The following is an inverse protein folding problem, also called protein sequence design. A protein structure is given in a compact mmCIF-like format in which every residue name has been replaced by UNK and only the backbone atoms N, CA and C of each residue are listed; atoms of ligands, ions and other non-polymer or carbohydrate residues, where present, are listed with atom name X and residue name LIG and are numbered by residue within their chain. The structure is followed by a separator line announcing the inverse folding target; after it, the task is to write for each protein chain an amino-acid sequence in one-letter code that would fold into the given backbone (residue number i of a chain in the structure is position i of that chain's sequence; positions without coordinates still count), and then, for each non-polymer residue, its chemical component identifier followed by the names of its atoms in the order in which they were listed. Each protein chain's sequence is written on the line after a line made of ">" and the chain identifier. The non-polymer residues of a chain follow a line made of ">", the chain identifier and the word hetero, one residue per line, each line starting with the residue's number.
data_IF_784898892250
#
_entry.id   IF_784898892250
#
_cell.length_a   1.000
_cell.length_b   1.000
_cell.length_c   1.000
_cell.angle_alpha   90.00
_cell.angle_beta   90.00
_cell.angle_gamma   90.00
#
_symmetry.space_group_name_H-M   'P 1'
#
loop_
_entity.id
_entity.type
_entity.pdbx_description
1 polymer ?
#
# COMPACT_ATOMS: atom_id res chain seq x y z
N UNK A 1 8.42 -17.15 27.88
CA UNK A 1 7.98 -15.77 27.73
C UNK A 1 7.74 -16.07 26.24
N UNK A 2 7.22 -16.19 25.65
CA UNK A 2 6.82 -15.59 24.36
C UNK A 2 7.17 -14.23 24.02
N UNK A 3 8.34 -14.37 23.67
CA UNK A 3 8.85 -13.08 22.44
C UNK A 3 7.57 -12.39 21.45
N UNK A 4 7.41 -11.35 22.18
CA UNK A 4 5.94 -10.81 21.05
C UNK A 4 6.67 -10.39 20.70
N UNK A 5 7.43 -9.57 20.10
CA UNK A 5 8.78 -9.45 18.44
C UNK A 5 9.63 -10.69 18.54
N UNK A 6 10.41 -9.99 17.27
CA UNK A 6 11.57 -11.24 16.65
C UNK A 6 12.57 -10.47 16.84
N UNK A 7 13.69 -11.13 16.49
CA UNK A 7 14.80 -9.81 16.52
C UNK A 7 14.86 -8.89 15.30
N UNK A 8 14.59 -9.44 14.12
CA UNK A 8 13.76 -7.96 12.68
C UNK A 8 13.48 -7.00 13.61
N UNK A 9 12.22 -7.30 14.15
CA UNK A 9 11.26 -6.58 14.38
C UNK A 9 11.74 -5.47 15.93
N UNK A 10 12.74 -6.13 16.38
CA UNK A 10 13.07 -5.47 17.71
C UNK A 10 14.28 -4.61 16.91
N UNK A 11 14.91 -4.92 16.42
CA UNK A 11 15.59 -4.02 15.57
C UNK A 11 15.48 -3.03 13.89
N UNK A 12 14.73 -3.22 13.49
CA UNK A 12 13.68 -2.48 13.10
C UNK A 12 12.96 -1.40 13.91
N UNK A 13 12.06 -1.22 15.20
CA UNK A 13 12.01 -0.69 16.50
C UNK A 13 13.01 0.07 16.67
N UNK A 14 14.23 -0.59 17.10
CA UNK A 14 15.56 0.05 18.06
C UNK A 14 16.03 1.36 16.57
N UNK A 15 16.04 0.95 15.68
CA UNK A 15 16.57 1.79 14.85
C UNK A 15 15.40 3.29 14.18
N UNK A 16 14.14 2.67 13.96
CA UNK A 16 13.00 3.57 14.01
C UNK A 16 13.26 4.72 15.28
N UNK A 17 13.65 4.24 15.97
CA UNK A 17 13.16 5.40 17.14
C UNK A 17 14.19 6.14 17.49
N UNK A 18 15.72 6.22 17.29
CA UNK A 18 16.69 6.47 16.41
C UNK A 18 16.64 7.63 16.15
N UNK A 19 16.07 7.09 14.32
CA UNK A 19 15.61 8.09 13.86
C UNK A 19 14.87 9.31 13.69
N UNK A 20 13.68 8.65 14.67
CA UNK A 20 12.63 9.36 15.32
C UNK A 20 13.06 10.69 15.57
N UNK A 21 13.96 10.35 16.95
CA UNK A 21 15.14 11.21 17.75
C UNK A 21 15.45 12.32 16.95
N UNK A 22 16.15 11.81 16.55
CA UNK A 22 17.20 12.28 15.50
C UNK A 22 16.54 13.59 14.30
N UNK A 23 15.51 13.01 13.82
CA UNK A 23 14.66 13.81 12.77
C UNK A 23 13.88 15.07 13.77
N UNK A 24 13.68 14.43 14.89
CA UNK A 24 12.52 15.32 15.80
C UNK A 24 12.94 17.32 16.45
N UNK A 25 14.56 16.72 15.99
CA UNK A 25 15.16 18.32 15.53
C UNK A 25 15.06 18.59 15.00
N UNK A 26 14.92 18.42 13.91
CA UNK A 26 14.83 19.37 12.54
C UNK A 26 13.50 19.91 12.38
N UNK A 27 13.29 21.07 12.58
CA UNK A 27 11.75 21.40 12.36
C UNK A 27 10.63 21.41 11.57
N UNK A 28 11.63 20.98 9.91
CA UNK A 28 11.01 20.28 8.99
C UNK A 28 10.29 18.98 9.18
N UNK A 29 10.67 18.17 9.98
CA UNK A 29 9.77 17.50 10.67
C UNK A 29 8.31 16.94 10.87
N UNK A 30 8.19 18.37 11.31
CA UNK A 30 6.48 18.58 12.09
C UNK A 30 6.06 18.54 10.81
N UNK A 31 6.46 19.44 9.55
CA UNK A 31 5.95 19.56 8.44
C UNK A 31 5.09 18.23 7.56
N UNK A 32 6.15 16.91 7.94
CA UNK A 32 5.96 15.57 7.29
C UNK A 32 4.76 15.35 8.09
N UNK A 33 4.72 15.28 9.78
CA UNK A 33 3.89 14.69 10.59
C UNK A 33 2.45 15.39 10.23
N UNK A 34 2.24 16.52 10.06
CA UNK A 34 1.27 17.57 9.67
C UNK A 34 0.63 17.03 8.30
N UNK A 35 1.71 16.59 7.58
CA UNK A 35 0.93 16.13 5.85
C UNK A 35 -0.23 15.07 6.26
N UNK A 36 0.29 13.93 7.27
CA UNK A 36 -0.34 12.74 7.36
C UNK A 36 -1.76 13.05 8.15
N UNK A 37 -1.87 13.90 8.58
CA UNK A 37 -3.05 14.43 9.25
C UNK A 37 -4.49 15.12 8.12
N UNK A 38 -3.79 15.59 7.19
CA UNK A 38 -4.85 15.66 6.56
C UNK A 38 -6.44 15.47 6.43
N UNK A 39 -7.81 16.06 6.38
CA UNK A 39 -8.63 15.44 5.99
C UNK A 39 -8.99 14.37 5.28
N UNK A 40 -8.90 15.08 3.87
CA UNK A 40 -9.09 13.58 3.32
C UNK A 40 -7.98 12.04 3.19
N UNK A 41 -6.93 12.17 3.83
CA UNK A 41 -6.47 11.11 3.95
C UNK A 41 -6.80 10.64 5.38
N UNK A 42 -7.19 11.12 6.54
CA UNK A 42 -7.61 10.30 7.43
C UNK A 42 -9.24 9.71 7.36
N UNK A 43 -10.17 10.17 6.43
CA UNK A 43 -11.05 9.71 6.17
C UNK A 43 -10.79 8.10 5.48
N UNK A 44 -9.68 8.37 4.28
CA UNK A 44 -9.49 7.36 3.69
C UNK A 44 -8.54 5.91 4.52
N UNK A 45 -8.04 6.28 5.28
CA UNK A 45 -7.54 5.45 6.76
C UNK A 45 -8.74 5.23 7.56
N UNK A 46 -9.62 5.93 8.02
CA UNK A 46 -10.70 5.14 9.03
C UNK A 46 -11.24 4.45 8.36
N UNK A 47 -12.00 4.68 6.73
CA UNK A 47 -12.73 3.87 6.26
C UNK A 47 -11.66 2.43 5.92
N UNK A 48 -10.64 2.47 5.15
CA UNK A 48 -9.93 1.40 5.17
C UNK A 48 -9.41 0.46 6.77
N UNK A 49 -9.50 1.30 8.04
CA UNK A 49 -10.05 0.19 9.36
C UNK A 49 -10.98 -0.51 8.95
N UNK A 50 -12.05 0.08 8.75
CA UNK A 50 -13.41 -0.43 8.99
C UNK A 50 -13.41 -1.81 8.22
N UNK A 51 -13.21 -1.48 7.37
CA UNK A 51 -13.10 -2.28 5.86
C UNK A 51 -12.83 -3.53 6.64
N UNK A 52 -11.23 -3.57 6.51
CA UNK A 52 -10.57 -4.19 7.13
C UNK A 52 -11.01 -5.23 8.23
N UNK A 53 -11.18 -4.37 9.43
CA UNK A 53 -12.08 -5.10 10.73
C UNK A 53 -13.46 -5.55 10.35
N UNK A 54 -13.64 -5.42 8.79
CA UNK A 54 -15.22 -6.36 8.36
C UNK A 54 -14.84 -7.78 8.10
N UNK A 55 -13.71 -7.40 6.87
CA UNK A 55 -12.99 -8.65 6.31
C UNK A 55 -12.13 -9.43 7.93
N UNK A 56 -11.72 -9.42 8.74
CA UNK A 56 -10.99 -9.91 9.60
C UNK A 56 -12.54 -11.00 10.70
N UNK A 57 -13.65 -10.01 10.76
CA UNK A 57 -15.04 -10.71 10.79
C UNK A 57 -15.08 -11.87 9.91
N UNK A 58 -15.39 -11.59 8.89
CA UNK A 58 -15.01 -12.42 8.01
C UNK A 58 -14.56 -14.14 8.12
N UNK A 59 -13.31 -13.76 8.32
CA UNK A 59 -12.33 -15.01 8.41
C UNK A 59 -12.39 -15.01 9.86
N UNK A 60 -12.82 -14.87 10.82
CA UNK A 60 -13.32 -15.14 12.15
C UNK A 60 -14.43 -16.09 12.29
N UNK A 61 -15.31 -15.61 11.38
CA UNK A 61 -16.31 -16.91 10.85
C UNK A 61 -15.90 -17.86 10.16
N UNK A 62 -14.99 -18.05 9.50
CA UNK A 62 -14.48 -18.79 8.67
C UNK A 62 -13.19 -19.61 9.18
N UNK A 63 -13.17 -19.35 10.77
CA UNK A 63 -11.92 -20.63 11.92
C UNK A 63 -10.63 -19.94 11.32
N UNK A 64 -10.72 -18.66 10.57
CA UNK A 64 -8.77 -18.50 10.12
C UNK A 64 -8.28 -17.71 10.75
N UNK A 65 -9.22 -16.31 10.95
CA UNK A 65 -8.35 -15.72 12.34
C UNK A 65 -8.50 -15.52 13.60
N UNK A 66 -7.25 -15.72 13.97
CA UNK A 66 -7.44 -15.45 15.83
C UNK A 66 -6.57 -14.57 16.06
N UNK A 67 -6.95 -13.55 17.47
CA UNK A 67 -5.84 -12.99 17.93
C UNK A 67 -4.80 -12.90 18.11
N UNK A 68 -3.94 -14.18 18.06
CA UNK A 68 -2.48 -14.37 17.93
C UNK A 68 -1.95 -13.65 16.60
N UNK A 69 -3.10 -13.63 15.37
CA UNK A 69 -2.32 -12.82 13.91
C UNK A 69 -2.96 -11.76 13.89
N UNK A 70 -3.61 -10.77 15.33
CA UNK A 70 -3.57 -9.47 14.86
C UNK A 70 -2.14 -8.47 14.97
N UNK A 71 -1.23 -8.98 15.37
CA UNK A 71 0.17 -8.85 14.74
C UNK A 71 0.37 -8.37 13.66
N UNK A 72 0.94 -9.78 13.13
CA UNK A 72 0.85 -9.84 11.46
C UNK A 72 -0.27 -8.64 10.64
N UNK A 73 -2.09 -9.00 11.56
CA UNK A 73 -2.54 -8.07 10.35
C UNK A 73 -1.72 -6.71 10.53
N UNK A 74 -1.71 -6.00 11.77
CA UNK A 74 -0.97 -4.37 12.10
C UNK A 74 -0.21 -4.17 11.19
N UNK A 75 0.55 -5.17 11.06
CA UNK A 75 2.44 -5.03 10.31
C UNK A 75 1.75 -5.31 8.41
N UNK A 76 0.75 -6.09 7.95
CA UNK A 76 0.42 -5.86 6.64
C UNK A 76 -0.12 -4.24 6.21
N UNK A 77 -1.26 -4.14 7.62
CA UNK A 77 -1.61 -2.97 7.46
C UNK A 77 -0.72 -1.40 7.14
N UNK A 78 -0.60 -1.61 7.81
CA UNK A 78 0.65 -0.29 7.70
C UNK A 78 1.73 -0.49 6.96
N UNK A 79 2.32 -1.76 6.23
CA UNK A 79 2.99 -1.94 4.79
C UNK A 79 2.13 -2.18 3.45
N UNK A 80 1.60 -3.24 3.50
CA UNK A 80 1.35 -3.20 2.55
C UNK A 80 -0.16 -3.13 1.91
N UNK A 81 -1.05 -2.48 2.41
CA UNK A 81 -2.06 -1.96 2.54
C UNK A 81 -2.13 -0.54 2.06
N UNK A 82 -1.06 0.11 2.86
CA UNK A 82 -0.71 1.61 2.34
C UNK A 82 -0.21 1.47 0.79
N UNK A 83 0.95 0.51 1.21
CA UNK A 83 1.44 1.01 -0.77
C UNK A 83 0.55 0.54 -1.97
N UNK A 84 -1.22 -0.42 -1.23
CA UNK A 84 -1.73 -0.48 -2.40
C UNK A 84 -3.02 0.28 -2.31
N UNK A 85 -3.22 1.39 -1.24
CA UNK A 85 -3.99 2.17 -1.61
C UNK A 85 -3.48 3.06 -2.38
N UNK A 86 -1.57 3.57 -2.08
CA UNK A 86 -0.95 4.59 -3.01
C UNK A 86 -1.25 3.94 -4.46
N UNK A 87 -0.92 2.89 -4.27
CA UNK A 87 -0.32 2.56 -6.03
C UNK A 87 -1.91 2.41 -6.86
N UNK A 88 -2.87 1.99 -5.93
CA UNK A 88 -4.65 2.02 -6.66
C UNK A 88 -4.52 3.68 -7.22
N UNK A 89 -4.81 4.92 -6.59
CA UNK A 89 -4.54 6.16 -6.67
C UNK A 89 -3.66 6.60 -7.77
N UNK A 90 -2.54 5.91 -7.45
CA UNK A 90 -1.47 6.21 -8.97
C UNK A 90 -1.19 5.32 -9.99
N UNK A 91 -2.48 4.81 -10.28
CA UNK A 91 -2.79 3.78 -11.40
C UNK A 91 -2.92 4.72 -12.82
N UNK A 92 -2.27 4.45 -13.50
CA UNK A 92 -2.66 4.60 -15.22
C UNK A 92 -3.75 4.06 -15.71
N UNK A 93 -3.47 2.66 -15.74
CA UNK A 93 -4.56 2.04 -16.26
C UNK A 93 -4.50 0.78 -15.08
N UNK A 94 -5.50 0.68 -14.68
CA UNK A 94 -6.45 0.11 -13.20
C UNK A 94 -6.59 -1.28 -13.72
N UNK A 95 -6.77 -2.45 -14.61
CA UNK A 95 -7.17 -2.90 -14.99
C UNK A 95 -5.37 -3.75 -15.15
N UNK A 96 -4.67 -3.30 -15.30
CA UNK A 96 -3.00 -3.41 -15.12
C UNK A 96 -2.27 -3.50 -13.52
N UNK A 97 -3.09 -2.34 -13.09
CA UNK A 97 -3.09 -1.96 -11.74
C UNK A 97 -3.36 -3.84 -11.20
N UNK A 98 -4.91 -3.66 -10.84
CA UNK A 98 -5.29 -5.52 -10.39
C UNK A 98 -4.71 -6.71 -10.44
N UNK A 99 -4.71 -6.74 -11.95
CA UNK A 99 -3.83 -7.64 -12.45
C UNK A 99 -3.04 -7.68 -11.93
N UNK A 100 -1.66 -7.04 -11.97
CA UNK A 100 -0.66 -6.84 -11.73
C UNK A 100 -0.24 -7.17 -9.86
N UNK A 101 -1.12 -6.26 -8.89
CA UNK A 101 -1.26 -6.66 -7.61
C UNK A 101 -1.43 -8.26 -7.60
N UNK A 102 -2.21 -8.84 -8.14
CA UNK A 102 -2.77 -10.38 -8.06
C UNK A 102 -1.69 -11.09 -8.24
N UNK A 103 -0.97 -11.13 -9.14
CA UNK A 103 0.35 -11.90 -9.54
C UNK A 103 1.36 -11.65 -9.21
N UNK A 104 1.82 -10.91 -8.46
CA UNK A 104 2.77 -10.31 -7.45
C UNK A 104 2.61 -10.34 -6.12
N UNK A 105 1.49 -11.12 -5.58
CA UNK A 105 1.14 -11.84 -4.40
C UNK A 105 1.57 -13.12 -4.70
N UNK A 106 1.19 -13.67 -5.98
CA UNK A 106 1.30 -15.31 -6.02
C UNK A 106 2.55 -15.46 -6.00
N UNK A 107 3.81 -14.96 -6.57
CA UNK A 107 4.97 -14.98 -6.83
C UNK A 107 5.86 -15.71 -5.72
N UNK A 108 6.33 -17.03 -6.11
CA UNK A 108 7.28 -17.32 -5.57
C UNK A 108 8.37 -16.22 -4.36
N UNK A 109 8.36 -14.99 -5.15
CA UNK A 109 9.08 -14.05 -4.50
C UNK A 109 9.17 -14.08 -2.62
N UNK A 110 7.29 -14.29 -2.57
CA UNK A 110 6.50 -14.08 -1.62
C UNK A 110 6.80 -15.10 -0.38
N UNK A 111 7.12 -16.14 -0.77
CA UNK A 111 7.38 -17.12 -0.16
C UNK A 111 8.60 -16.98 0.18
N UNK A 112 10.01 -16.85 -0.34
CA UNK A 112 11.16 -16.27 -0.33
C UNK A 112 11.08 -15.43 0.89
N UNK A 113 10.55 -13.91 0.53
CA UNK A 113 10.25 -13.02 1.88
C UNK A 113 9.66 -13.75 3.09
N UNK A 114 8.82 -14.56 3.01
CA UNK A 114 8.21 -15.21 4.19
C UNK A 114 9.33 -15.84 5.34
N UNK A 115 9.99 -17.23 3.92
CA UNK A 115 11.13 -17.32 5.17
C UNK A 115 12.03 -16.83 5.45
N UNK A 116 12.91 -15.41 4.82
CA UNK A 116 13.45 -14.88 5.38
C UNK A 116 13.25 -14.34 6.02
N UNK A 117 11.75 -13.65 6.72
CA UNK A 117 10.96 -12.64 7.80
C UNK A 117 10.56 -13.78 9.22
N UNK A 118 10.92 -14.89 8.48
CA UNK A 118 10.35 -15.93 10.07
C UNK A 118 11.98 -15.83 10.85
N UNK A 119 12.74 -16.48 9.88
CA UNK A 119 14.13 -17.31 10.33
C UNK A 119 14.89 -15.74 10.38
N UNK A 120 14.89 -14.92 11.78
CA UNK A 120 15.73 -13.38 11.91
C UNK A 120 17.54 -14.23 12.11
N UNK A 121 18.44 -13.17 12.16
CA UNK A 121 19.49 -13.27 12.84
C UNK A 121 19.39 -13.22 13.99
N UNK A 122 20.75 -13.60 14.95
CA UNK A 122 20.54 -13.21 16.10
C UNK A 122 20.69 -11.18 16.33
N UNK A 123 20.20 -10.66 17.65
CA UNK A 123 19.63 -9.43 17.63
C UNK A 123 20.66 -8.63 17.36
N UNK A 124 21.80 -9.04 18.02
CA UNK A 124 23.04 -7.97 17.72
C UNK A 124 23.56 -8.00 16.27
N UNK A 125 23.54 -9.29 14.84
CA UNK A 125 23.39 -8.74 14.13
C UNK A 125 22.46 -8.62 12.99
N UNK A 126 21.14 -8.12 13.53
CA UNK A 126 20.24 -7.56 12.92
C UNK A 126 20.30 -6.48 13.19
N UNK A 127 20.81 -5.67 14.78
CA UNK A 127 21.28 -4.42 14.95
C UNK A 127 21.75 -3.55 14.08
N UNK A 128 23.14 -4.33 13.90
CA UNK A 128 24.11 -3.88 13.59
C UNK A 128 23.97 -4.13 11.39
N UNK A 129 23.51 -5.11 11.18
CA UNK A 129 22.89 -5.25 9.63
C UNK A 129 21.95 -4.41 9.00
N UNK A 130 21.01 -4.15 9.82
CA UNK A 130 19.91 -3.05 9.23
C UNK A 130 20.49 -1.48 9.24
N UNK A 131 21.12 -0.66 9.64
CA UNK A 131 21.88 0.31 9.26
C UNK A 131 22.41 0.60 7.92
N UNK A 132 23.32 -0.52 8.00
CA UNK A 132 24.11 -1.02 6.50
C UNK A 132 23.68 -0.92 5.68
N UNK A 133 22.58 -1.69 5.49
CA UNK A 133 21.73 -1.91 4.37
C UNK A 133 21.28 -0.79 4.09
N UNK A 134 20.38 -0.33 5.09
CA UNK A 134 19.79 1.45 4.92
C UNK A 134 20.68 2.19 4.05
N UNK A 135 21.94 2.35 4.75
CA UNK A 135 22.84 3.52 4.29
C UNK A 135 23.17 3.33 2.94
N UNK A 136 23.02 2.31 2.46
CA UNK A 136 23.35 1.45 0.98
C UNK A 136 22.20 1.45 0.12
N UNK A 137 21.18 1.10 0.96
CA UNK A 137 19.72 1.15 -0.05
C UNK A 137 19.44 2.62 -0.12
N UNK A 138 19.57 3.82 0.62
CA UNK A 138 19.82 5.15 0.17
C UNK A 138 20.90 5.77 -0.52
N UNK A 139 22.03 5.10 -0.59
CA UNK A 139 23.02 5.64 -1.85
C UNK A 139 22.60 5.12 -2.82
N UNK A 140 22.20 3.99 -3.14
CA UNK A 140 21.72 3.35 -4.09
C UNK A 140 20.55 3.99 -4.83
N UNK A 141 19.49 4.58 -4.29
CA UNK A 141 18.52 5.69 -4.54
C UNK A 141 18.90 6.89 -5.28
N UNK A 142 19.79 7.38 -4.31
CA UNK A 142 20.67 8.41 -4.65
C UNK A 142 21.56 8.64 -6.26
N UNK A 143 21.70 7.48 -6.32
CA UNK A 143 22.93 7.10 -7.46
C UNK A 143 21.85 6.71 -8.50
N UNK A 144 20.58 6.08 -8.15
CA UNK A 144 20.06 6.28 -9.50
C UNK A 144 18.93 7.63 -9.68
N UNK A 145 18.93 8.09 -8.37
CA UNK A 145 18.65 9.89 -8.92
C UNK A 145 19.28 11.12 -9.60
N UNK A 146 20.82 10.68 -9.28
CA UNK A 146 21.64 11.23 -10.04
C UNK A 146 22.10 10.71 -11.38
N UNK A 147 21.23 9.58 -11.79
CA UNK A 147 21.71 8.43 -12.92
C UNK A 147 23.38 7.90 -13.28
N UNK A 148 23.80 8.00 -12.21
CA UNK A 148 25.51 7.23 -12.01
C UNK A 148 25.10 5.49 -11.89
N UNK A 149 25.41 5.58 -13.08
CA UNK A 149 25.09 4.02 -13.33
C UNK A 149 26.42 2.91 -12.41
N UNK A 150 27.50 3.34 -12.54
CA UNK A 150 28.54 2.43 -11.97
C UNK A 150 28.56 2.36 -10.52
N UNK A 151 27.97 3.59 -9.76
CA UNK A 151 27.98 3.76 -8.21
C UNK A 151 26.70 2.95 -8.04
N UNK A 152 25.63 3.02 -8.59
CA UNK A 152 24.59 2.06 -8.83
C UNK A 152 24.53 0.76 -9.06
N UNK A 153 25.64 -0.08 -9.75
CA UNK A 153 25.97 -1.62 -10.12
C UNK A 153 26.60 -1.74 -9.20
N UNK A 154 27.12 -1.45 -8.44
CA UNK A 154 28.39 -1.40 -7.34
C UNK A 154 27.45 -1.51 -6.10
N UNK A 155 26.31 -0.64 -5.32
CA UNK A 155 25.21 -1.02 -4.18
C UNK A 155 24.92 -1.69 -4.42
N UNK A 156 24.04 -1.84 -5.88
CA UNK A 156 23.40 -3.30 -5.84
C UNK A 156 23.64 -4.48 -6.00
N UNK A 157 25.28 -4.59 -6.39
CA UNK A 157 25.86 -5.62 -6.18
C UNK A 157 25.72 -5.95 -4.86
N UNK A 158 26.44 -4.82 -3.49
CA UNK A 158 26.20 -4.87 -2.38
C UNK A 158 25.29 -5.62 -1.77
N UNK A 159 23.69 -4.88 -2.36
CA UNK A 159 22.75 -5.29 -1.59
C UNK A 159 22.05 -6.62 -2.19
N UNK A 160 22.64 -6.90 -3.23
CA UNK A 160 22.24 -8.92 -3.69
C UNK A 160 23.55 -9.66 -2.67
N UNK A 161 24.22 -9.40 -2.41
CA UNK A 161 25.44 -10.12 -1.75
C UNK A 161 24.61 -10.25 -0.48
N UNK A 162 24.12 -9.46 0.53
CA UNK A 162 23.08 -9.10 1.51
C UNK A 162 22.26 -9.79 1.77
N UNK A 163 21.80 -10.02 0.82
CA UNK A 163 20.00 -10.38 0.69
C UNK A 163 20.39 -11.61 0.17
N UNK A 164 21.38 -12.55 -0.86
CA UNK A 164 21.67 -14.06 -0.48
C UNK A 164 22.58 -14.33 0.94
N UNK A 165 23.03 -13.42 1.77
CA UNK A 165 23.77 -14.27 2.74
C UNK A 165 22.04 -14.45 3.73
N UNK A 166 21.64 -13.58 3.87
CA UNK A 166 20.04 -13.87 4.68
C UNK A 166 19.89 -14.85 3.85
N UNK A 167 19.25 -14.37 2.66
CA UNK A 167 19.00 -15.95 2.08
C UNK A 167 19.60 -17.12 2.61
N UNK A 168 20.50 -17.51 2.13
CA UNK A 168 21.00 -18.63 2.90
C UNK A 168 20.74 -19.05 4.23
N UNK A 169 21.34 -17.53 5.30
CA UNK A 169 20.85 -18.59 6.41
C UNK A 169 19.47 -18.59 6.92
N UNK A 170 18.67 -18.17 6.16
CA UNK A 170 17.09 -18.26 6.57
C UNK A 170 17.12 -19.99 5.90
N UNK A 171 17.10 -20.63 5.11
CA UNK A 171 17.26 -21.38 4.18
C UNK A 171 17.99 -22.45 5.05
N UNK A 172 19.31 -22.27 5.49
CA UNK A 172 19.83 -23.38 6.47
C UNK A 172 19.10 -23.53 7.59
N UNK A 173 17.98 -22.64 8.34
CA UNK A 173 17.97 -23.41 8.93
C UNK A 173 16.48 -23.82 9.53
N UNK A 174 15.84 -23.17 7.88
CA UNK A 174 14.54 -24.15 7.65
C UNK A 174 14.97 -25.37 6.95
N UNK A 175 16.34 -25.90 6.68
CA UNK A 175 16.73 -27.13 6.15
C UNK A 175 17.21 -28.15 7.41
N UNK A 176 17.46 -27.31 8.54
CA UNK A 176 17.85 -28.09 10.40
C UNK A 176 16.76 -28.22 11.05
N UNK A 177 15.62 -27.15 11.40
CA UNK A 177 14.96 -27.71 11.91
C UNK A 177 14.04 -26.88 11.18
N UNK A 178 12.76 -27.83 10.31
CA UNK A 178 11.65 -27.01 9.56
C UNK A 178 10.49 -27.68 10.43
N UNK A 179 10.40 -27.92 11.64
CA UNK A 179 8.68 -28.39 12.86
C UNK A 179 8.49 -27.02 13.03
N UNK A 180 9.30 -25.51 13.50
CA UNK A 180 8.84 -24.61 14.06
C UNK A 180 7.77 -23.52 12.71
N UNK A 181 8.54 -24.43 11.04
CA UNK A 181 7.55 -23.06 10.51
C UNK A 181 6.57 -24.08 10.00
N UNK A 182 6.18 -25.37 10.02
CA UNK A 182 5.71 -25.68 9.34
C UNK A 182 4.61 -26.02 10.78
N UNK A 183 4.32 -25.22 11.45
CA UNK A 183 3.20 -25.13 12.52
C UNK A 183 1.42 -24.60 11.27
N UNK A 184 0.95 -24.96 12.10
CA UNK A 184 -0.62 -24.46 11.68
C UNK A 184 -0.84 -22.46 11.76
N UNK A 185 -0.60 -22.73 13.20
CA UNK A 185 0.06 -21.38 13.08
C UNK A 185 0.63 -20.27 12.20
N UNK A 186 1.34 -20.68 11.77
CA UNK A 186 2.72 -19.97 11.18
C UNK A 186 2.69 -20.12 9.51
N UNK A 187 1.57 -21.06 9.03
CA UNK A 187 1.41 -21.07 7.76
C UNK A 187 0.09 -20.36 7.77
N UNK A 188 -1.04 -20.12 8.54
CA UNK A 188 -1.79 -18.98 8.71
C UNK A 188 -1.49 -17.37 8.86
N UNK A 189 -0.61 -17.51 9.24
CA UNK A 189 0.72 -16.46 9.47
C UNK A 189 1.23 -15.71 8.25
N UNK A 190 2.10 -16.42 7.22
CA UNK A 190 2.47 -16.98 5.99
C UNK A 190 1.45 -16.66 5.20
N UNK A 191 -0.07 -17.36 4.86
CA UNK A 191 -1.35 -16.79 4.26
C UNK A 191 -2.19 -15.72 4.58
N UNK A 192 -1.89 -14.80 5.49
CA UNK A 192 -2.84 -14.18 6.05
C UNK A 192 -2.43 -12.71 5.13
N UNK A 193 -1.28 -12.19 4.62
CA UNK A 193 -1.02 -10.95 4.17
C UNK A 193 -1.83 -11.62 2.52
N UNK A 194 -1.14 -13.15 2.41
CA UNK A 194 -2.09 -12.83 1.24
C UNK A 194 -3.69 -12.94 0.40
N UNK A 195 -4.25 -13.37 1.56
CA UNK A 195 -5.84 -13.29 1.52
C UNK A 195 -6.21 -12.07 1.92
N UNK A 196 -6.00 -10.99 3.42
CA UNK A 196 -5.84 -9.55 3.46
C UNK A 196 -5.47 -8.84 2.60
N UNK A 197 -4.70 -9.47 1.34
CA UNK A 197 -4.19 -8.24 -0.11
C UNK A 197 -5.76 -8.71 -0.99
N UNK A 198 -5.47 -10.12 -1.33
CA UNK A 198 -6.82 -10.14 -2.30
C UNK A 198 -8.44 -9.59 -1.82
N UNK A 199 -8.68 -9.65 -0.43
CA UNK A 199 -9.70 -9.44 0.00
C UNK A 199 -10.30 -7.94 0.23
N UNK A 200 -8.81 -7.01 0.47
CA UNK A 200 -8.28 -5.34 0.11
C UNK A 200 -8.77 -5.06 -1.53
N UNK A 201 -8.63 -5.54 -2.43
CA UNK A 201 -8.83 -5.62 -3.52
C UNK A 201 -9.80 -4.52 -4.02
N UNK A 202 -11.27 -4.92 -3.57
CA UNK A 202 -12.64 -4.50 -3.66
C UNK A 202 -12.45 -3.02 -3.41
N UNK A 203 -11.87 -3.02 -1.90
CA UNK A 203 -11.87 -1.63 -1.26
C UNK A 203 -11.31 -0.82 -1.67
N UNK A 204 -10.00 -0.88 -2.46
CA UNK A 204 -9.29 -0.04 -3.32
C UNK A 204 -9.67 0.23 -4.86
N UNK A 205 -10.51 -0.90 -5.04
CA UNK A 205 -11.44 -0.66 -6.05
C UNK A 205 -12.27 0.30 -5.96
N UNK A 206 -13.11 0.60 -5.28
CA UNK A 206 -14.27 2.01 -4.54
C UNK A 206 -13.45 3.04 -4.16
N UNK A 207 -12.31 2.60 -3.46
CA UNK A 207 -11.78 4.18 -3.35
C UNK A 207 -10.82 4.67 -4.58
N UNK A 208 -10.57 3.76 -5.49
CA UNK A 208 -10.84 4.95 -6.91
C UNK A 208 -11.58 5.58 -7.61
N UNK A 209 -12.92 4.52 -7.17
CA UNK A 209 -14.00 4.87 -8.03
C UNK A 209 -14.55 6.33 -6.91
N UNK A 210 -14.63 6.65 -5.83
CA UNK A 210 -14.85 7.93 -4.89
C UNK A 210 -13.61 8.80 -5.43
N UNK A 211 -12.95 8.51 -4.92
CA UNK A 211 -11.47 9.84 -5.14
C UNK A 211 -12.00 10.28 -6.78
N UNK A 212 -12.00 9.60 -8.11
CA UNK A 212 -12.46 10.25 -9.21
C UNK A 212 -13.92 10.68 -9.55
N UNK A 213 -14.60 10.53 -8.56
CA UNK A 213 -15.76 11.27 -8.60
C UNK A 213 -15.54 12.64 -7.98
N UNK A 214 -14.91 12.48 -6.90
CA UNK A 214 -14.43 13.61 -5.94
C UNK A 214 -13.82 14.85 -6.46
N UNK A 215 -12.69 13.99 -7.41
CA UNK A 215 -11.90 15.02 -8.51
C UNK A 215 -12.53 15.74 -9.20
N UNK A 216 -13.47 14.95 -9.98
CA UNK A 216 -14.32 15.38 -11.16
C UNK A 216 -15.37 16.45 -10.72
N UNK A 217 -16.12 15.92 -9.56
CA UNK A 217 -17.04 17.16 -8.78
C UNK A 217 -16.53 18.30 -8.47
N UNK A 218 -15.48 18.42 -7.49
CA UNK A 218 -14.33 19.47 -7.34
C UNK A 218 -14.26 20.08 -8.34
N UNK A 219 -13.57 19.61 -9.81
CA UNK A 219 -13.52 20.69 -11.07
C UNK A 219 -14.37 21.37 -11.56
N UNK A 220 -15.42 20.56 -11.44
CA UNK A 220 -16.84 20.77 -12.02
C UNK A 220 -17.65 21.78 -11.16
N UNK A 221 -17.41 21.98 -9.64
CA UNK A 221 -18.35 22.54 -9.13
C UNK A 221 -17.64 24.23 -8.39
N UNK A 222 -16.70 24.45 -8.90
CA UNK A 222 -15.95 25.84 -8.39
C UNK A 222 -16.80 26.66 -9.45
N UNK A 223 -17.67 25.91 -10.52
CA UNK A 223 -18.47 26.82 -11.74
C UNK A 223 -19.66 26.83 -11.34
N UNK A 224 -20.36 26.34 -10.54
CA UNK A 224 -21.78 26.02 -9.91
C UNK A 224 -21.94 26.92 -9.08
N UNK A 225 -21.28 27.30 -7.92
CA UNK A 225 -20.91 27.35 -6.26
C UNK A 225 -22.17 28.32 -6.43
N UNK A 226 -23.45 28.95 -7.19
CA UNK A 226 -24.29 30.09 -7.33
C UNK A 226 -25.46 28.72 -7.44
N UNK A 227 -25.19 27.51 -8.02
CA UNK A 227 -25.93 27.04 -8.68
C UNK A 227 -26.87 25.47 -8.59
N UNK A 228 -26.50 25.45 -6.89
CA UNK A 228 -26.60 24.01 -6.51
C UNK A 228 -27.32 22.87 -6.98
N UNK A 229 -28.93 23.53 -7.32
CA UNK A 229 -29.57 22.53 -7.59
C UNK A 229 -29.19 22.06 -9.10
N UNK A 230 -29.07 22.54 -9.92
CA UNK A 230 -28.41 22.70 -11.22
C UNK A 230 -27.02 21.44 -11.32
N UNK A 231 -26.43 21.80 -10.20
CA UNK A 231 -24.82 20.81 -9.96
C UNK A 231 -25.38 19.42 -9.53
N UNK A 232 -26.66 19.37 -8.35
CA UNK A 232 -26.96 18.19 -8.24
C UNK A 232 -27.46 17.28 -8.85
N UNK A 233 -28.20 17.71 -10.19
CA UNK A 233 -28.82 17.16 -11.27
C UNK A 233 -28.12 16.97 -11.99
N UNK A 234 -26.45 17.34 -12.42
CA UNK A 234 -25.19 17.67 -12.94
C UNK A 234 -24.68 15.96 -12.52
N UNK A 235 -24.10 16.06 -10.87
CA UNK A 235 -24.03 14.69 -10.31
C UNK A 235 -24.77 13.48 -10.58
N UNK A 236 -25.72 13.20 -9.98
CA UNK A 236 -26.82 12.07 -10.45
C UNK A 236 -26.48 12.05 -12.02
N UNK A 237 -26.55 12.70 -12.45
CA UNK A 237 -26.36 12.38 -14.32
C UNK A 237 -25.09 11.29 -14.00
N UNK A 238 -23.97 12.26 -13.93
CA UNK A 238 -22.73 11.47 -14.14
C UNK A 238 -22.51 10.52 -13.42
N UNK A 239 -23.17 9.58 -12.23
CA UNK A 239 -22.99 8.89 -12.03
C UNK A 239 -24.04 7.65 -12.01
N UNK A 240 -25.08 8.36 -12.80
CA UNK A 240 -25.78 6.77 -13.81
C UNK A 240 -25.21 6.08 -14.78
N UNK A 241 -24.61 7.34 -15.37
CA UNK A 241 -23.79 6.91 -16.40
C UNK A 241 -22.44 6.53 -16.55
N UNK A 242 -21.79 6.59 -15.33
CA UNK A 242 -20.38 6.11 -14.83
C UNK A 242 -20.27 5.06 -14.40
N UNK A 243 -21.63 4.78 -12.86
CA UNK A 243 -21.82 3.59 -12.04
C UNK A 243 -20.02 3.58 -11.32
N UNK A 244 -20.14 2.53 -11.15
CA UNK A 244 -18.49 1.64 -11.06
C UNK A 244 -17.82 1.89 -12.08
N UNK A 245 -17.84 2.09 -13.05
CA UNK A 245 -16.97 1.68 -13.96
C UNK A 245 -16.03 2.82 -14.43
N UNK A 246 -14.98 2.82 -13.43
CA UNK A 246 -13.68 3.39 -13.76
C UNK A 246 -13.29 4.10 -15.06
N UNK A 247 -13.78 2.92 -16.34
CA UNK A 247 -13.44 3.46 -17.56
C UNK A 247 -13.92 4.13 -18.20
N UNK A 248 -15.36 4.24 -18.19
CA UNK A 248 -16.72 5.40 -18.08
C UNK A 248 -15.92 6.59 -17.19
N UNK A 249 -15.56 7.10 -16.46
CA UNK A 249 -15.11 8.15 -15.43
C UNK A 249 -13.85 8.47 -16.44
N UNK A 250 -12.77 7.53 -16.82
CA UNK A 250 -11.40 8.35 -17.13
C UNK A 250 -11.84 8.75 -18.97
N UNK A 251 -12.66 8.02 -19.62
CA UNK A 251 -13.26 8.16 -21.11
C UNK A 251 -14.42 9.60 -20.91
N UNK A 252 -15.11 10.12 -20.08
CA UNK A 252 -15.71 11.17 -19.57
C UNK A 252 -15.03 11.97 -19.13
N UNK A 253 -14.06 12.54 -18.58
CA UNK A 253 -12.94 13.41 -18.32
C UNK A 253 -11.56 13.36 -19.48
N UNK A 254 -11.76 12.52 -19.86
CA UNK A 254 -10.90 12.60 -21.01
C UNK A 254 -11.38 13.86 -22.23
N UNK A 255 -12.51 13.57 -22.59
CA UNK A 255 -13.66 14.56 -23.38
C UNK A 255 -13.82 15.82 -23.67
N UNK A 256 -12.67 15.99 -24.67
CA UNK A 256 -12.05 17.86 -24.89
C UNK A 256 -13.26 18.89 -24.39
N UNK A 257 -14.69 18.01 -24.44
CA UNK A 257 -16.06 19.28 -23.89
C UNK A 257 -16.03 19.13 -22.45
N UNK A 258 -15.48 18.16 -21.37
CA UNK A 258 -15.58 18.42 -19.91
C UNK A 258 -14.96 19.44 -19.47
N UNK A 259 -13.89 19.83 -19.81
CA UNK A 259 -13.86 21.25 -19.67
C UNK A 259 -14.49 22.91 -20.07
N UNK A 260 -15.93 22.15 -20.30
CA UNK A 260 -16.20 23.36 -20.77
C UNK A 260 -17.96 22.92 -20.24
N UNK A 261 -18.05 22.16 -19.36
CA UNK A 261 -19.69 22.15 -18.98
C UNK A 261 -19.97 23.08 -18.01
N UNK A 262 -21.05 23.88 -18.63
CA UNK A 262 -21.50 24.86 -17.68
C UNK A 262 -22.86 24.38 -17.68
N UNK A 263 -24.13 23.43 -17.95
CA UNK A 263 -24.90 23.34 -17.94
C UNK A 263 -25.32 22.04 -17.87
N UNK A 264 -25.87 21.52 -17.61
CA UNK A 264 -27.15 19.81 -17.47
C UNK A 264 -27.26 19.85 -18.80
N UNK A 265 -27.29 20.58 -19.91
CA UNK A 265 -27.48 20.38 -21.81
C UNK A 265 -26.29 19.64 -21.89
N UNK A 266 -24.97 20.50 -21.63
CA UNK A 266 -23.51 20.17 -21.72
C UNK A 266 -23.10 18.98 -21.45
N UNK A 267 -23.63 18.41 -20.47
CA UNK A 267 -23.12 17.08 -20.23
C UNK A 267 -24.48 16.22 -20.75
N UNK A 268 -25.88 16.28 -21.06
CA UNK A 268 -25.81 15.18 -22.05
C UNK A 268 -25.68 14.92 -23.20
N UNK A 269 -25.06 16.04 -24.01
CA UNK A 269 -24.58 16.40 -24.88
C UNK A 269 -23.26 15.58 -25.19
N UNK A 270 -22.49 15.82 -24.31
CA UNK A 270 -20.96 15.07 -23.98
C UNK A 270 -21.04 13.42 -24.07
N UNK A 271 -22.08 13.10 -22.89
CA UNK A 271 -22.83 11.51 -22.62
C UNK A 271 -23.46 11.42 -24.34
N UNK A 272 -23.88 11.67 -25.06
CA UNK A 272 -24.09 11.29 -26.09
C UNK A 272 -23.40 11.14 -27.51
N UNK A 273 -21.70 11.47 -27.33
CA UNK A 273 -20.90 11.62 -27.91
C UNK A 273 -19.77 10.39 -27.50
N UNK A 274 -19.78 10.10 -26.52
CA UNK A 274 -19.30 8.60 -25.99
C UNK A 274 -19.91 7.34 -25.94
#
# INVERSE_FOLDING_TARGET
>A
MTELFNNREIAFIFWSLIFIILGSIKIQFWGVIKAFFQETIIDTFLLSIIYVELALLLLTVLDFWEINLLKDTILWFLGSACISIYNSIKAIDIKDYFRKNLIDTFKFIFLFEFIINFYTLPLVWEIITFPFILIIAIANFQFQYQKEETAKKFTNGILAIFGLFIFSYSISQLISDPKPFLTITNLKTFVLPIILTILFIPFTYFLVVYMQYDSMFRFIGFRFTKKEKEFKKIKKRIIQYCLLSIKRQKKLRKSDTFGYILSYEDIENTIKEL
#
